data_IF_935485454340
#
_entry.id   IF_935485454340
#
_cell.length_a   1.000
_cell.length_b   1.000
_cell.length_c   1.000
_cell.angle_alpha   90.00
_cell.angle_beta   90.00
_cell.angle_gamma   90.00
#
_symmetry.space_group_name_H-M   'P 1'
#
loop_
_entity.id
_entity.type
_entity.pdbx_description
1 polymer ?
#
# COMPACT_ATOMS: atom_id res chain seq x y z
N UNK A 1 5.18 -13.74 -19.36
CA UNK A 1 5.60 -12.33 -20.60
C UNK A 1 7.02 -12.02 -20.02
N UNK A 2 7.52 -11.63 -20.89
CA UNK A 2 8.33 -10.48 -20.79
C UNK A 2 7.98 -9.00 -20.27
N UNK A 3 8.54 -8.85 -19.39
CA UNK A 3 8.06 -7.09 -18.60
C UNK A 3 8.38 -5.98 -19.60
N UNK A 4 8.97 -6.01 -20.72
CA UNK A 4 8.67 -5.41 -21.92
C UNK A 4 7.65 -5.20 -23.17
N UNK A 5 7.16 -6.59 -22.96
CA UNK A 5 5.98 -7.05 -23.95
C UNK A 5 4.59 -6.16 -23.40
N UNK A 6 4.52 -5.94 -21.78
CA UNK A 6 3.69 -5.26 -21.41
C UNK A 6 3.80 -3.57 -21.42
N UNK A 7 5.03 -3.55 -21.09
CA UNK A 7 5.19 -1.82 -21.55
C UNK A 7 5.08 -1.73 -22.87
N UNK A 8 5.44 -1.86 -24.10
CA UNK A 8 5.24 -2.00 -25.13
C UNK A 8 3.58 -1.88 -25.79
N UNK A 9 2.79 -2.90 -24.97
CA UNK A 9 1.41 -2.91 -25.38
C UNK A 9 0.21 -1.46 -24.50
N UNK A 10 1.25 -1.08 -23.86
CA UNK A 10 0.70 -0.03 -23.00
C UNK A 10 1.02 1.27 -23.40
N UNK A 11 1.86 0.60 -24.21
CA UNK A 11 2.45 2.59 -24.84
C UNK A 11 3.14 3.22 -23.84
N UNK A 12 3.67 2.45 -23.02
CA UNK A 12 4.49 3.31 -21.97
C UNK A 12 6.38 3.43 -21.70
N UNK A 13 6.24 4.47 -22.00
CA UNK A 13 7.41 5.32 -22.64
C UNK A 13 8.31 5.41 -21.49
N UNK A 14 7.62 5.96 -19.99
CA UNK A 14 8.62 5.60 -18.96
C UNK A 14 8.02 4.51 -17.93
N UNK A 15 8.02 3.77 -17.23
CA UNK A 15 7.55 3.21 -16.15
C UNK A 15 7.96 4.52 -15.11
N UNK A 16 8.52 4.74 -14.49
CA UNK A 16 8.93 5.99 -13.56
C UNK A 16 8.06 6.63 -13.39
N UNK A 17 7.23 7.59 -14.73
CA UNK A 17 5.92 8.08 -14.41
C UNK A 17 4.78 7.79 -14.26
N UNK A 18 4.44 6.34 -13.61
CA UNK A 18 3.25 5.63 -13.88
C UNK A 18 2.82 6.19 -12.40
N UNK A 19 1.27 6.62 -12.47
CA UNK A 19 0.79 7.33 -11.10
C UNK A 19 -0.80 6.36 -10.92
N UNK A 20 -0.64 6.66 -9.65
CA UNK A 20 -1.87 5.49 -9.17
C UNK A 20 -2.87 5.91 -9.57
N UNK A 21 -4.13 4.86 -10.73
CA UNK A 21 -5.12 5.70 -11.32
C UNK A 21 -4.69 5.49 -12.18
N UNK A 22 -3.69 5.21 -13.49
CA UNK A 22 -3.39 4.79 -14.52
C UNK A 22 -3.73 3.67 -15.13
N UNK A 23 -4.32 3.41 -16.05
CA UNK A 23 -5.27 2.34 -16.61
C UNK A 23 -3.79 1.19 -17.53
N UNK A 24 -3.65 0.24 -16.73
CA UNK A 24 -3.14 -0.69 -17.67
C UNK A 24 -3.89 -1.76 -18.53
N UNK A 25 -3.54 -2.08 -19.32
CA UNK A 25 -3.98 -3.09 -20.30
C UNK A 25 -3.36 -4.52 -19.94
N UNK A 26 -3.45 -5.64 -19.28
CA UNK A 26 -3.44 -6.78 -18.86
C UNK A 26 -3.73 -7.81 -20.16
N UNK A 27 -3.28 -8.14 -21.13
CA UNK A 27 -3.20 -9.13 -21.63
C UNK A 27 -3.90 -10.87 -21.42
N UNK A 28 -5.14 -10.76 -21.67
CA UNK A 28 -5.79 -12.11 -20.97
C UNK A 28 -4.67 -12.88 -21.51
N UNK A 29 -3.97 -13.93 -21.05
CA UNK A 29 -3.29 -15.30 -21.58
C UNK A 29 -4.67 -15.96 -21.51
N UNK A 30 -4.71 -16.94 -22.84
CA UNK A 30 -5.82 -18.38 -22.85
C UNK A 30 -5.08 -19.40 -21.40
N UNK A 31 -5.76 -18.89 -20.16
CA UNK A 31 -5.49 -19.87 -19.41
C UNK A 31 -6.46 -20.98 -19.50
N UNK A 32 -6.58 -22.68 -18.89
CA UNK A 32 -7.64 -23.50 -19.54
C UNK A 32 -9.10 -23.21 -18.72
N UNK A 33 -9.87 -23.55 -19.33
CA UNK A 33 -11.62 -23.32 -19.25
C UNK A 33 -11.74 -22.98 -17.79
N UNK A 34 -12.08 -21.90 -17.55
CA UNK A 34 -12.56 -21.57 -16.21
C UNK A 34 -13.72 -21.98 -16.15
N UNK A 35 -14.21 -22.73 -15.94
CA UNK A 35 -15.97 -23.15 -14.86
C UNK A 35 -16.17 -22.13 -14.71
N UNK A 36 -17.28 -21.70 -15.01
CA UNK A 36 -18.17 -20.51 -14.30
C UNK A 36 -19.01 -21.21 -13.26
N UNK A 37 -18.30 -20.19 -12.52
CA UNK A 37 -18.88 -21.04 -10.53
C UNK A 37 -19.47 -19.68 -9.98
N UNK A 38 -20.26 -18.63 -10.83
CA UNK A 38 -20.34 -17.59 -10.70
C UNK A 38 -21.61 -17.35 -10.77
N UNK A 39 -22.49 -18.41 -11.01
CA UNK A 39 -23.73 -18.53 -10.95
C UNK A 39 -25.12 -18.88 -9.88
N UNK A 40 -24.57 -18.24 -8.66
CA UNK A 40 -24.73 -19.21 -7.58
C UNK A 40 -25.26 -18.05 -6.18
N UNK A 41 -25.27 -16.64 -6.82
CA UNK A 41 -25.97 -15.79 -5.74
C UNK A 41 -26.96 -15.02 -6.80
N UNK A 42 -28.28 -15.83 -6.92
CA UNK A 42 -29.66 -15.77 -7.13
C UNK A 42 -30.21 -15.71 -5.66
N UNK A 43 -30.91 -14.56 -5.64
CA UNK A 43 -30.68 -14.28 -3.90
C UNK A 43 -32.52 -14.51 -3.45
N UNK A 44 -32.57 -15.49 -2.99
CA UNK A 44 -33.56 -15.56 -1.87
C UNK A 44 -33.89 -14.50 -0.56
N UNK A 45 -34.72 -14.06 -0.41
CA UNK A 45 -35.34 -12.99 0.60
C UNK A 45 -35.55 -13.85 1.98
N UNK A 46 -34.80 -14.75 2.35
CA UNK A 46 -35.24 -15.41 3.81
C UNK A 46 -34.95 -14.77 4.87
N UNK A 47 -36.00 -14.37 5.55
CA UNK A 47 -35.67 -13.54 6.53
C UNK A 47 -35.53 -14.01 8.18
N UNK A 48 -34.38 -13.65 8.89
CA UNK A 48 -34.32 -13.80 10.11
C UNK A 48 -34.37 -14.55 10.83
N UNK A 49 -33.15 -15.44 10.28
CA UNK A 49 -31.94 -15.92 11.24
C UNK A 49 -31.26 -14.97 11.91
N UNK A 50 -31.27 -14.29 13.29
CA UNK A 50 -30.02 -13.97 14.27
C UNK A 50 -29.09 -14.49 14.06
N UNK A 51 -28.24 -14.12 13.26
CA UNK A 51 -26.83 -14.14 13.43
C UNK A 51 -26.64 -14.28 14.83
N UNK A 52 -26.15 -15.60 15.29
CA UNK A 52 -25.81 -15.92 16.78
C UNK A 52 -23.76 -15.35 16.67
N UNK A 53 -24.11 -13.93 17.92
CA UNK A 53 -22.48 -13.31 17.83
C UNK A 53 -21.47 -14.61 18.23
N UNK A 54 -20.83 -14.62 17.21
CA UNK A 54 -19.66 -15.39 16.44
C UNK A 54 -18.59 -15.08 17.39
N UNK A 55 -18.14 -16.06 18.43
CA UNK A 55 -17.31 -16.07 19.53
C UNK A 55 -16.25 -14.39 19.06
N UNK A 56 -16.20 -14.22 20.38
CA UNK A 56 -15.11 -12.88 20.00
C UNK A 56 -13.73 -13.76 19.78
N UNK A 57 -13.25 -13.28 19.01
CA UNK A 57 -11.48 -14.33 18.83
C UNK A 57 -11.08 -13.39 20.02
N UNK A 58 -9.76 -14.57 20.78
CA UNK A 58 -8.88 -13.54 22.11
C UNK A 58 -8.60 -12.51 21.45
N UNK A 59 -8.26 -11.37 21.53
CA UNK A 59 -7.30 -10.32 21.18
C UNK A 59 -5.98 -10.91 21.60
N UNK A 60 -5.03 -10.64 19.97
CA UNK A 60 -3.67 -11.04 20.31
C UNK A 60 -2.95 -9.83 20.34
N UNK A 61 -1.80 -8.94 21.50
CA UNK A 61 -1.76 -7.62 21.41
C UNK A 61 -0.20 -8.42 21.27
N UNK A 62 0.26 -6.93 20.74
CA UNK A 62 1.84 -7.18 20.00
C UNK A 62 2.51 -6.38 21.59
N UNK A 63 2.86 -6.66 22.90
CA UNK A 63 3.61 -6.25 23.69
C UNK A 63 4.91 -5.59 23.38
N UNK A 64 4.97 -3.99 24.05
CA UNK A 64 6.31 -2.98 23.67
C UNK A 64 5.86 -2.31 22.54
N UNK A 65 4.91 -2.29 21.79
CA UNK A 65 5.33 -1.43 20.76
C UNK A 65 5.61 0.00 20.73
N UNK A 66 6.05 0.77 20.70
CA UNK A 66 6.13 2.11 20.87
C UNK A 66 5.16 3.00 20.20
N UNK A 67 4.56 4.05 20.87
CA UNK A 67 3.90 4.99 20.24
C UNK A 67 4.59 6.13 19.79
N UNK A 68 4.64 6.85 18.52
CA UNK A 68 5.30 7.67 18.10
C UNK A 68 4.17 8.67 17.26
N UNK A 69 4.12 9.85 17.20
CA UNK A 69 3.45 11.05 16.58
C UNK A 69 4.36 11.50 15.40
N UNK A 70 3.28 11.65 14.21
CA UNK A 70 4.03 12.06 13.15
C UNK A 70 3.80 13.31 13.11
N UNK A 71 5.74 13.83 12.51
CA UNK A 71 5.97 15.06 12.35
C UNK A 71 5.03 16.04 11.25
N UNK A 72 5.34 15.27 10.20
CA UNK A 72 4.56 15.92 9.23
C UNK A 72 2.74 15.74 9.09
N UNK A 73 2.55 16.71 8.35
CA UNK A 73 0.86 16.08 7.84
C UNK A 73 1.12 15.25 7.10
N UNK A 74 1.32 14.45 6.32
CA UNK A 74 1.60 13.47 5.71
C UNK A 74 2.57 12.43 5.74
N UNK A 75 3.49 12.22 7.20
CA UNK A 75 4.14 11.27 6.93
C UNK A 75 3.80 10.27 7.69
N UNK A 76 2.67 9.96 7.92
CA UNK A 76 1.93 8.69 8.43
C UNK A 76 3.22 7.23 8.14
N UNK A 77 3.55 7.29 7.15
CA UNK A 77 4.22 5.73 6.37
C UNK A 77 5.69 6.00 7.03
N UNK A 78 6.27 7.08 7.25
CA UNK A 78 7.56 7.21 8.07
C UNK A 78 7.14 7.22 9.22
N UNK A 79 6.01 7.52 9.92
CA UNK A 79 5.89 7.48 11.37
C UNK A 79 5.70 5.89 11.64
N UNK A 80 4.69 5.05 11.16
CA UNK A 80 4.71 3.58 10.87
C UNK A 80 6.19 3.01 10.85
N UNK A 81 6.99 3.55 9.79
CA UNK A 81 8.21 3.01 10.24
C UNK A 81 9.41 2.88 11.02
N UNK A 82 9.13 4.12 11.91
CA UNK A 82 9.87 4.80 12.96
C UNK A 82 9.22 4.02 14.14
N UNK A 83 8.05 3.73 14.30
CA UNK A 83 7.51 3.01 15.51
C UNK A 83 7.73 1.05 15.51
N UNK A 84 8.16 0.75 13.75
CA UNK A 84 8.44 -0.60 13.72
C UNK A 84 9.82 -0.70 13.81
N UNK A 85 10.71 0.07 12.93
CA UNK A 85 12.35 -0.01 13.71
C UNK A 85 12.53 0.23 14.98
N UNK A 86 11.55 0.74 16.00
CA UNK A 86 11.89 1.09 17.01
C UNK A 86 11.39 -0.09 18.23
N UNK A 87 10.32 -0.89 17.62
CA UNK A 87 9.47 -2.47 18.02
C UNK A 87 10.64 -3.29 17.87
N UNK A 88 11.39 -3.07 16.86
CA UNK A 88 12.69 -4.16 16.82
C UNK A 88 13.62 -3.90 17.16
N UNK A 89 14.19 -2.49 17.85
CA UNK A 89 15.35 -1.74 18.12
C UNK A 89 15.66 -0.37 18.10
N UNK A 90 16.64 0.17 17.35
CA UNK A 90 16.47 1.13 17.29
C UNK A 90 15.80 2.15 16.11
N UNK A 91 15.30 2.96 17.07
CA UNK A 91 13.79 3.90 15.92
C UNK A 91 14.82 4.57 15.32
N UNK A 92 14.46 4.57 13.76
CA UNK A 92 14.94 5.60 12.41
C UNK A 92 13.85 6.82 12.47
N UNK A 93 14.50 7.97 12.96
CA UNK A 93 12.92 8.77 13.19
C UNK A 93 13.26 9.40 11.43
N UNK A 94 11.39 10.23 11.43
CA UNK A 94 10.75 10.52 10.14
C UNK A 94 12.09 11.51 9.61
N UNK A 95 12.72 12.19 9.82
CA UNK A 95 13.73 13.23 9.18
C UNK A 95 14.55 12.20 8.31
N UNK A 96 14.98 11.29 8.65
CA UNK A 96 15.92 10.55 8.17
C UNK A 96 15.46 9.52 6.53
N UNK A 97 13.96 9.23 7.09
CA UNK A 97 13.18 8.92 5.72
C UNK A 97 13.12 10.15 4.63
N UNK A 98 12.43 11.47 5.33
CA UNK A 98 12.15 12.95 4.77
C UNK A 98 13.41 12.92 4.22
N UNK A 99 14.55 12.74 4.53
CA UNK A 99 15.91 13.27 3.66
C UNK A 99 16.40 12.60 2.39
N UNK A 100 16.38 10.93 2.88
CA UNK A 100 16.90 10.09 2.07
C UNK A 100 15.77 9.46 0.82
N UNK A 101 14.29 9.61 1.56
CA UNK A 101 13.42 8.92 0.32
C UNK A 101 13.00 10.02 -1.22
N UNK A 102 13.33 10.25 -2.14
CA UNK A 102 13.37 11.34 -3.23
C UNK A 102 11.78 11.42 -3.60
N UNK A 103 11.60 12.74 -4.00
CA UNK A 103 10.44 13.19 -4.14
C UNK A 103 10.29 12.34 -6.07
N UNK A 104 8.96 11.45 -5.96
CA UNK A 104 8.60 10.68 -7.04
C UNK A 104 6.86 10.57 -7.82
N UNK A 105 6.92 10.75 -9.06
CA UNK A 105 5.47 10.43 -9.52
C UNK A 105 5.22 9.33 -9.21
N UNK A 106 5.94 8.03 -9.18
CA UNK A 106 5.79 6.81 -9.20
C UNK A 106 5.78 6.64 -7.61
N UNK A 107 5.11 5.77 -6.94
CA UNK A 107 5.28 6.39 -5.31
C UNK A 107 6.13 4.34 -5.27
N UNK A 108 6.80 3.85 -5.76
CA UNK A 108 7.56 2.74 -5.75
C UNK A 108 9.29 2.98 -6.00
N UNK A 109 9.42 4.25 -6.25
CA UNK A 109 10.63 4.94 -6.88
C UNK A 109 10.53 5.99 -5.39
N UNK A 110 9.76 6.94 -5.02
CA UNK A 110 9.81 7.43 -3.89
C UNK A 110 8.29 8.11 -3.16
N UNK A 111 8.21 9.26 -2.41
CA UNK A 111 6.94 9.58 -2.00
C UNK A 111 6.65 10.48 -3.45
N UNK A 112 5.21 10.38 -3.24
CA UNK A 112 4.53 11.09 -4.00
C UNK A 112 3.69 12.89 -3.43
N UNK A 113 3.97 13.81 -4.12
CA UNK A 113 2.78 14.66 -3.76
C UNK A 113 3.86 15.49 -2.12
N UNK A 114 2.87 16.18 -1.62
CA UNK A 114 3.32 17.13 -0.46
C UNK A 114 3.48 16.74 0.82
N UNK A 115 4.72 16.36 0.94
CA UNK A 115 4.65 16.12 3.15
C UNK A 115 3.74 16.70 3.93
N UNK A 116 4.27 18.16 3.49
CA UNK A 116 3.32 19.18 4.42
C UNK A 116 2.41 19.91 3.97
N UNK A 117 1.21 18.89 2.85
CA UNK A 117 0.01 19.02 2.92
C UNK A 117 -1.16 19.01 3.46
N UNK A 118 -2.37 18.93 3.17
CA UNK A 118 -3.51 18.77 4.16
C UNK A 118 -2.92 17.43 4.85
N UNK A 119 -3.76 17.54 6.65
CA UNK A 119 -3.37 16.55 7.31
C UNK A 119 -4.19 15.48 7.10
N UNK A 120 -3.65 14.23 6.84
CA UNK A 120 -4.31 13.17 6.32
C UNK A 120 -4.90 12.41 5.17
N UNK A 121 -4.65 13.87 4.26
CA UNK A 121 -5.21 13.59 3.32
C UNK A 121 -4.70 12.32 2.43
N UNK A 122 -5.34 11.71 1.54
CA UNK A 122 -4.77 10.48 0.93
C UNK A 122 -4.87 10.49 -0.89
N UNK A 123 -5.78 11.88 -1.08
CA UNK A 123 -5.72 12.44 -1.91
C UNK A 123 -4.57 12.27 -3.31
N UNK A 124 -3.51 12.42 -2.96
CA UNK A 124 -2.20 13.34 -4.16
C UNK A 124 -1.07 12.59 -3.33
N UNK A 125 -1.11 11.94 -2.15
CA UNK A 125 0.12 11.66 -0.99
C UNK A 125 0.42 9.98 -0.89
N UNK A 126 1.33 9.51 -1.35
CA UNK A 126 1.23 7.98 -1.22
C UNK A 126 2.96 7.77 -1.05
N UNK A 127 4.01 6.73 -0.32
CA UNK A 127 4.89 6.30 -0.94
C UNK A 127 5.19 4.64 -0.70
N UNK A 128 5.07 3.79 -1.18
CA UNK A 128 5.34 2.56 -1.14
C UNK A 128 6.29 1.83 0.09
N UNK A 129 6.55 0.50 0.05
CA UNK A 129 7.40 0.43 0.99
C UNK A 129 9.16 0.48 0.10
N UNK A 130 8.89 0.38 -1.06
CA UNK A 130 10.05 -0.42 -1.49
C UNK A 130 11.08 1.08 -1.81
N UNK A 131 10.93 2.39 -1.97
CA UNK A 131 11.68 3.61 -1.55
C UNK A 131 12.47 3.53 -0.25
N UNK A 132 11.92 3.34 1.00
CA UNK A 132 12.18 2.96 2.43
C UNK A 132 13.38 1.78 2.71
N UNK A 133 13.35 0.83 1.76
CA UNK A 133 14.58 -0.08 1.71
C UNK A 133 15.70 0.09 2.14
N UNK A 134 15.99 1.15 1.28
CA UNK A 134 17.53 1.96 0.85
C UNK A 134 18.14 2.38 2.33
N UNK A 135 16.84 3.18 3.38
CA UNK A 135 16.88 4.30 4.83
C UNK A 135 17.12 2.77 5.56
N UNK A 136 16.49 1.14 5.67
CA UNK A 136 16.18 0.22 6.34
C UNK A 136 17.24 -1.02 6.42
N UNK A 137 18.17 -0.23 5.25
CA UNK A 137 19.45 -1.23 5.05
C UNK A 137 20.99 -0.33 5.41
N UNK A 138 20.66 0.91 5.51
CA UNK A 138 21.92 1.64 6.16
C UNK A 138 22.72 1.42 7.20
#
# INVERSE_FOLDING_TARGET
>A
MPTSALIELNGITNIDELVPGTEILIPIVAEAPVTDQLSAFEGDAQTDQRIAAAPIAPVTEVANVPTYQQSYPLSSPYAAATIATAAFGAAIPENVFVDAVPLAENPHMGYRGNLYGEWGSTTDYGVYPEPLVPVLNA
#
